data_IF_845660452536
#
_entry.id   IF_845660452536
#
_cell.length_a   1.000
_cell.length_b   1.000
_cell.length_c   1.000
_cell.angle_alpha   90.00
_cell.angle_beta   90.00
_cell.angle_gamma   90.00
#
_symmetry.space_group_name_H-M   'P 1'
#
loop_
_entity.id
_entity.type
_entity.pdbx_description
1 polymer ?
#
# COMPACT_ATOMS: atom_id res chain seq x y z
N UNK A 1 1.19 3.22 -17.79
CA UNK A 1 1.52 1.66 -16.89
C UNK A 1 0.37 0.82 -16.97
N UNK A 2 1.03 -0.08 -17.76
CA UNK A 2 0.46 -1.30 -18.23
C UNK A 2 0.14 -2.59 -17.40
N UNK A 3 -1.17 -3.20 -17.51
CA UNK A 3 -1.29 -4.03 -16.25
C UNK A 3 -0.24 -5.43 -16.85
N UNK A 4 0.16 -5.41 -17.93
CA UNK A 4 1.58 -6.14 -18.55
C UNK A 4 2.84 -6.28 -17.32
N UNK A 5 2.70 -5.12 -16.81
CA UNK A 5 4.14 -4.94 -16.05
C UNK A 5 4.23 -5.12 -14.82
N UNK A 6 3.13 -4.73 -14.40
CA UNK A 6 1.95 -5.56 -13.07
C UNK A 6 2.61 -6.88 -12.90
N UNK A 7 2.22 -7.57 -14.11
CA UNK A 7 2.23 -8.87 -14.22
C UNK A 7 3.22 -9.67 -14.12
N UNK A 8 4.54 -8.80 -14.88
CA UNK A 8 6.05 -9.29 -14.74
C UNK A 8 6.84 -9.30 -13.82
N UNK A 9 6.31 -8.00 -13.14
CA UNK A 9 7.07 -7.77 -11.62
C UNK A 9 6.32 -8.65 -10.64
N UNK A 10 5.37 -9.23 -10.52
CA UNK A 10 4.85 -10.73 -9.67
C UNK A 10 5.56 -11.25 -9.72
N UNK A 11 5.79 -12.05 -11.26
CA UNK A 11 6.17 -13.27 -11.21
C UNK A 11 7.85 -13.92 -11.77
N UNK A 12 8.62 -12.12 -11.52
CA UNK A 12 9.93 -12.05 -11.06
C UNK A 12 10.17 -12.42 -9.70
N UNK A 13 9.60 -12.43 -8.60
CA UNK A 13 9.43 -12.44 -7.40
C UNK A 13 9.81 -14.06 -6.58
N UNK A 14 9.61 -14.97 -8.22
CA UNK A 14 10.25 -16.15 -8.12
C UNK A 14 9.47 -17.16 -6.58
N UNK A 15 8.78 -16.52 -5.92
CA UNK A 15 8.31 -17.18 -4.51
C UNK A 15 6.90 -16.97 -4.26
N UNK A 16 6.11 -17.06 -4.98
CA UNK A 16 4.57 -17.22 -4.77
C UNK A 16 4.08 -18.00 -5.77
N UNK A 17 3.34 -19.03 -5.63
CA UNK A 17 2.54 -19.99 -6.64
C UNK A 17 1.30 -19.36 -7.10
N UNK A 18 0.96 -19.81 -7.97
CA UNK A 18 -0.42 -19.11 -8.63
C UNK A 18 -1.37 -18.43 -7.88
N UNK A 19 -1.48 -19.73 -6.49
CA UNK A 19 -2.70 -19.08 -5.59
C UNK A 19 -2.32 -18.08 -4.82
N UNK A 20 -1.39 -17.83 -4.45
CA UNK A 20 -0.84 -16.83 -3.32
C UNK A 20 -1.47 -15.53 -4.47
N UNK A 21 -1.30 -15.79 -5.37
CA UNK A 21 -1.54 -14.09 -6.69
C UNK A 21 -3.19 -14.17 -6.94
N UNK A 22 -4.10 -14.98 -7.11
CA UNK A 22 -5.13 -15.08 -6.75
C UNK A 22 -5.65 -14.73 -5.32
N UNK A 23 -5.10 -14.98 -4.61
CA UNK A 23 -5.44 -14.65 -3.07
C UNK A 23 -5.00 -12.99 -3.04
N UNK A 24 -3.85 -12.18 -3.92
CA UNK A 24 -3.45 -11.01 -3.67
C UNK A 24 -4.47 -10.32 -4.18
N UNK A 25 -5.30 -10.85 -5.55
CA UNK A 25 -5.92 -9.97 -6.24
C UNK A 25 -7.68 -10.05 -5.62
N UNK A 26 -8.01 -11.23 -4.77
CA UNK A 26 -9.24 -10.97 -4.36
C UNK A 26 -9.32 -10.26 -2.65
N UNK A 27 -7.70 -10.57 -2.36
CA UNK A 27 -7.47 -9.07 -1.08
C UNK A 27 -7.23 -7.86 -1.45
N UNK A 28 -6.77 -7.39 -2.74
CA UNK A 28 -7.21 -5.79 -3.20
C UNK A 28 -8.45 -5.52 -3.55
N UNK A 29 -9.22 -6.42 -3.96
CA UNK A 29 -10.91 -5.88 -4.07
C UNK A 29 -11.50 -6.18 -2.82
N UNK A 30 -11.19 -6.52 -2.00
CA UNK A 30 -11.63 -6.52 -0.39
C UNK A 30 -11.11 -4.95 0.53
N UNK A 31 -9.72 -4.72 0.03
CA UNK A 31 -9.21 -3.50 0.67
C UNK A 31 -9.83 -2.25 0.31
N UNK A 32 -10.00 -2.53 -1.24
CA UNK A 32 -10.28 -1.28 -2.12
C UNK A 32 -12.07 -0.77 -1.92
N UNK A 33 -12.16 -1.21 -0.86
CA UNK A 33 -14.02 -1.07 -0.31
C UNK A 33 -13.50 -0.88 1.12
N UNK A 34 -12.67 -1.26 1.84
CA UNK A 34 -12.41 -0.79 2.76
C UNK A 34 -11.36 0.63 2.83
N UNK A 35 -10.81 1.12 1.52
CA UNK A 35 -10.17 1.90 1.65
C UNK A 35 -10.57 3.19 2.40
N UNK A 36 -11.76 3.40 1.96
CA UNK A 36 -12.46 4.37 3.31
C UNK A 36 -12.09 4.31 4.48
N UNK A 37 -11.77 3.63 5.23
CA UNK A 37 -11.43 3.53 6.23
C UNK A 37 -10.02 3.85 7.27
N UNK A 38 -9.45 4.51 5.93
CA UNK A 38 -7.77 4.79 6.17
C UNK A 38 -7.79 6.39 5.84
N UNK A 39 -6.95 6.95 6.56
CA UNK A 39 -6.73 8.22 6.24
C UNK A 39 -5.47 8.83 5.31
N UNK A 40 -4.92 8.01 5.32
CA UNK A 40 -4.01 7.88 3.84
C UNK A 40 -3.66 6.52 3.52
N UNK A 41 -3.13 6.83 2.19
CA UNK A 41 -3.05 6.30 1.21
C UNK A 41 -1.74 5.94 0.59
N UNK A 42 -0.66 5.03 0.84
CA UNK A 42 0.89 4.95 0.46
C UNK A 42 1.00 4.27 -0.52
N UNK A 43 1.56 4.98 -2.08
CA UNK A 43 2.15 4.16 -3.06
C UNK A 43 3.42 3.84 -2.70
N UNK A 44 3.76 2.34 -2.73
CA UNK A 44 4.81 1.65 -3.22
C UNK A 44 5.30 1.02 -4.73
N UNK A 45 5.77 2.39 -5.48
CA UNK A 45 6.18 1.39 -6.70
C UNK A 45 7.86 0.88 -6.65
N UNK A 46 7.37 0.22 -7.60
CA UNK A 46 9.32 -1.13 -7.36
C UNK A 46 10.29 -0.10 -7.83
N UNK A 47 10.88 -0.37 -7.26
CA UNK A 47 12.10 0.23 -6.92
C UNK A 47 12.79 1.79 -6.57
N UNK A 48 11.40 1.95 -5.66
CA UNK A 48 11.16 3.28 -4.91
C UNK A 48 10.78 3.34 -3.86
N UNK A 49 11.61 2.24 -2.90
CA UNK A 49 10.94 1.85 -1.25
C UNK A 49 11.68 2.71 -1.02
N UNK A 50 12.82 3.81 -0.74
CA UNK A 50 13.32 4.75 -0.05
C UNK A 50 12.13 5.81 0.34
N UNK A 51 11.47 6.29 -1.37
CA UNK A 51 11.12 7.70 -1.48
C UNK A 51 9.66 6.96 -0.72
N UNK A 52 9.04 5.76 -0.62
CA UNK A 52 8.04 5.35 -0.09
C UNK A 52 8.41 5.39 1.16
N UNK A 53 9.41 4.85 2.06
CA UNK A 53 9.31 4.71 3.29
C UNK A 53 9.91 6.62 3.90
N UNK A 54 10.25 7.43 2.90
CA UNK A 54 10.23 8.62 3.51
C UNK A 54 8.89 9.40 3.54
N UNK A 55 7.89 9.05 2.92
CA UNK A 55 6.89 9.08 2.48
C UNK A 55 5.77 8.76 3.81
N UNK A 56 6.21 7.62 3.94
CA UNK A 56 5.59 6.76 5.65
C UNK A 56 6.15 7.79 6.38
N UNK A 57 7.77 8.39 7.06
CA UNK A 57 8.00 9.33 8.00
C UNK A 57 7.38 10.43 7.67
N UNK A 58 7.18 10.77 6.71
CA UNK A 58 6.13 12.30 6.55
C UNK A 58 4.99 12.69 7.35
N UNK A 59 4.26 11.56 6.79
CA UNK A 59 2.61 11.45 7.41
C UNK A 59 2.95 11.27 8.91
N UNK A 60 3.93 10.41 9.61
CA UNK A 60 4.23 10.44 11.07
C UNK A 60 4.35 11.72 11.47
N UNK A 61 5.00 12.08 10.80
CA UNK A 61 5.73 13.62 11.61
C UNK A 61 4.71 14.37 11.37
N UNK A 62 3.66 14.59 10.30
CA UNK A 62 2.88 15.15 10.08
C UNK A 62 2.11 15.38 11.42
N UNK A 63 1.18 13.79 11.40
CA UNK A 63 0.49 13.82 12.84
C UNK A 63 0.91 13.75 13.68
N UNK A 64 2.22 13.87 14.17
CA UNK A 64 3.17 14.39 15.80
C UNK A 64 3.10 15.99 15.87
N UNK A 65 2.59 16.46 14.62
CA UNK A 65 3.00 17.52 14.90
C UNK A 65 1.39 18.53 14.75
N UNK A 66 0.29 17.59 14.97
CA UNK A 66 -0.85 18.38 14.50
C UNK A 66 -1.52 18.93 16.04
N UNK A 67 -1.96 20.22 15.88
CA UNK A 67 -2.50 20.60 17.08
C UNK A 67 -3.89 20.02 17.43
N UNK A 68 -4.89 19.55 16.46
CA UNK A 68 -5.65 18.98 16.64
C UNK A 68 -5.23 17.50 16.42
N UNK A 69 -5.10 16.19 17.64
CA UNK A 69 -4.76 14.96 17.42
C UNK A 69 -6.09 14.45 16.80
N UNK A 70 -5.80 13.26 16.26
CA UNK A 70 -7.09 12.23 15.50
C UNK A 70 -7.74 11.62 17.01
N UNK A 71 -9.32 11.61 17.00
CA UNK A 71 -9.87 10.57 18.14
C UNK A 71 -9.78 9.52 17.49
N UNK A 72 -9.16 7.93 17.59
CA UNK A 72 -9.37 6.63 17.04
C UNK A 72 -10.61 6.21 18.50
N UNK A 73 -11.66 6.25 17.48
CA UNK A 73 -12.72 4.99 18.49
C UNK A 73 -12.32 3.56 17.47
N UNK A 74 -12.39 2.88 18.31
CA UNK A 74 -11.88 1.19 18.48
C UNK A 74 -13.23 0.82 18.29
#
# INVERSE_FOLDING_TARGET
TSEEEWRERLISRGSESDESLQIRLQTVQKEINQVGIFDYIVENPKGKLDQTVDTIIAIIHAEHHRVKHREIQI
#
